data_IF_373356564231
#
_entry.id   IF_373356564231
#
_cell.length_a   1.000
_cell.length_b   1.000
_cell.length_c   1.000
_cell.angle_alpha   90.00
_cell.angle_beta   90.00
_cell.angle_gamma   90.00
#
_symmetry.space_group_name_H-M   'P 1'
#
loop_
_entity.id
_entity.type
_entity.pdbx_description
1 polymer ?
#
# COMPACT_ATOMS: atom_id res chain seq x y z
N UNK A 1 19.59 14.26 -16.04
CA UNK A 1 17.66 14.13 -14.47
C UNK A 1 17.75 14.78 -13.56
N UNK A 2 18.44 16.29 -13.49
CA UNK A 2 18.89 17.10 -12.72
C UNK A 2 17.63 18.14 -12.99
N UNK A 3 17.22 17.85 -13.92
CA UNK A 3 15.99 19.00 -14.85
C UNK A 3 14.61 18.27 -13.88
N UNK A 4 14.61 17.27 -13.78
CA UNK A 4 13.18 16.68 -13.22
C UNK A 4 12.54 17.41 -11.91
N UNK A 5 13.75 17.62 -11.08
CA UNK A 5 13.69 18.18 -9.53
C UNK A 5 12.89 19.24 -9.85
N UNK A 6 14.26 20.11 -10.15
CA UNK A 6 13.98 21.65 -10.52
C UNK A 6 12.39 22.21 -11.25
N UNK A 7 11.95 20.85 -12.10
CA UNK A 7 10.58 21.51 -12.72
C UNK A 7 9.90 21.13 -11.63
N UNK A 8 9.72 20.38 -10.86
CA UNK A 8 8.57 19.68 -9.81
C UNK A 8 8.87 20.61 -8.88
N UNK A 9 9.54 20.83 -8.42
CA UNK A 9 9.98 22.34 -7.29
C UNK A 9 9.37 23.23 -7.71
N UNK A 10 9.27 23.95 -8.89
CA UNK A 10 8.99 25.29 -9.07
C UNK A 10 7.12 25.07 -10.14
N UNK A 11 7.19 23.84 -9.99
CA UNK A 11 5.21 23.66 -10.48
C UNK A 11 5.01 23.38 -8.98
N UNK A 12 5.30 22.96 -7.82
CA UNK A 12 4.46 22.41 -6.90
C UNK A 12 5.14 23.77 -5.56
N UNK A 13 6.54 24.34 -5.73
CA UNK A 13 6.61 25.52 -4.72
C UNK A 13 7.12 24.86 -4.03
N UNK A 14 7.59 23.57 -3.59
CA UNK A 14 8.04 22.30 -2.59
C UNK A 14 9.01 21.57 -3.27
N UNK A 15 9.96 21.14 -2.26
CA UNK A 15 10.49 19.87 -2.63
C UNK A 15 10.02 19.04 -2.57
N UNK A 16 9.44 18.09 -3.78
CA UNK A 16 9.14 16.99 -4.20
C UNK A 16 9.34 15.57 -3.74
N UNK A 17 8.31 14.99 -2.69
CA UNK A 17 8.34 13.48 -2.22
C UNK A 17 9.02 13.13 -3.27
N UNK A 18 9.68 11.26 -2.71
CA UNK A 18 9.98 10.38 -3.65
C UNK A 18 9.28 10.03 -4.05
N UNK A 19 7.28 9.91 -3.62
CA UNK A 19 6.29 9.37 -4.19
C UNK A 19 6.06 10.27 -5.50
N UNK A 20 5.78 11.56 -5.08
CA UNK A 20 5.43 12.69 -6.43
C UNK A 20 6.72 12.35 -7.68
N UNK A 21 8.15 12.67 -7.30
CA UNK A 21 9.34 12.28 -8.06
C UNK A 21 8.86 10.71 -9.00
N UNK A 22 8.71 9.92 -8.45
CA UNK A 22 8.25 8.74 -8.78
C UNK A 22 6.95 8.64 -9.95
N UNK A 23 5.94 9.45 -9.29
CA UNK A 23 4.66 9.51 -10.24
C UNK A 23 4.72 10.06 -11.42
N UNK A 24 5.83 11.52 -11.43
CA UNK A 24 5.69 12.07 -12.54
C UNK A 24 7.16 11.27 -13.72
N UNK A 25 7.65 10.67 -13.31
CA UNK A 25 8.64 9.89 -13.65
C UNK A 25 8.09 8.99 -14.35
N UNK A 26 7.29 7.85 -14.40
CA UNK A 26 6.86 6.60 -14.07
C UNK A 26 5.41 6.03 -14.84
N UNK A 27 4.87 7.58 -15.05
CA UNK A 27 3.66 7.61 -15.60
C UNK A 27 3.48 8.38 -16.87
N UNK A 28 3.01 8.06 -18.44
CA UNK A 28 2.62 8.45 -19.60
C UNK A 28 1.96 9.91 -19.10
N UNK A 29 2.79 10.95 -19.74
CA UNK A 29 2.49 12.23 -20.00
C UNK A 29 2.49 13.01 -18.73
N UNK A 30 3.13 12.16 -17.16
CA UNK A 30 3.00 12.90 -16.26
C UNK A 30 1.38 12.61 -15.75
N UNK A 31 0.57 11.73 -15.96
CA UNK A 31 -0.93 11.67 -15.66
C UNK A 31 -1.30 11.22 -14.32
N UNK A 32 -0.36 10.54 -13.79
CA UNK A 32 -0.57 10.15 -12.62
C UNK A 32 -1.16 8.75 -12.63
N UNK A 33 -1.57 8.18 -13.74
CA UNK A 33 -2.55 6.87 -13.91
C UNK A 33 -1.97 5.99 -14.45
N UNK A 34 -1.38 6.32 -15.94
CA UNK A 34 -0.97 5.42 -16.85
C UNK A 34 0.60 4.87 -16.72
N UNK A 35 0.69 3.82 -15.54
CA UNK A 35 2.50 3.05 -15.42
C UNK A 35 2.78 2.91 -17.18
N UNK A 36 4.48 3.17 -17.23
CA UNK A 36 5.41 2.97 -18.63
C UNK A 36 5.68 1.34 -18.54
N UNK A 37 5.56 0.79 -17.11
CA UNK A 37 6.16 -0.98 -16.50
C UNK A 37 5.18 -0.85 -15.55
N UNK A 38 5.22 -2.67 -15.72
CA UNK A 38 4.47 -3.04 -14.74
C UNK A 38 5.16 -3.00 -13.48
N UNK A 39 6.43 -2.87 -13.15
CA UNK A 39 7.06 -3.00 -12.04
C UNK A 39 6.89 -1.39 -11.19
N UNK A 40 6.48 -0.58 -11.97
CA UNK A 40 6.22 0.92 -11.34
C UNK A 40 4.51 0.94 -10.81
N UNK A 41 3.60 0.49 -11.71
CA UNK A 41 2.01 -0.05 -11.33
C UNK A 41 2.37 -0.73 -9.96
N UNK A 42 3.02 -2.05 -9.42
CA UNK A 42 3.19 -2.75 -8.38
C UNK A 42 3.48 -1.77 -6.99
N UNK A 43 4.34 -1.14 -7.26
CA UNK A 43 4.69 -0.35 -6.38
C UNK A 43 3.77 0.99 -5.99
N UNK A 44 2.70 1.46 -7.10
CA UNK A 44 2.16 2.26 -6.32
C UNK A 44 0.92 1.77 -5.83
N UNK A 45 0.96 0.91 -5.99
CA UNK A 45 -0.72 -0.47 -5.69
C UNK A 45 -0.29 -0.69 -3.89
N UNK A 46 1.34 -0.86 -4.15
CA UNK A 46 1.72 -0.81 -2.36
C UNK A 46 1.33 0.20 -1.72
N UNK A 47 1.99 1.07 -1.92
CA UNK A 47 2.26 2.32 -1.81
C UNK A 47 0.91 2.92 -1.17
N UNK A 48 -0.13 2.53 -2.01
CA UNK A 48 -1.84 2.61 -1.69
C UNK A 48 -2.30 2.22 -0.76
N UNK A 49 -1.82 0.83 -1.43
CA UNK A 49 -2.28 0.14 -0.13
C UNK A 49 -1.88 -0.08 1.52
N UNK A 50 -0.99 0.63 1.24
CA UNK A 50 0.02 0.34 2.74
C UNK A 50 -0.26 2.02 3.71
N UNK A 51 -0.91 2.98 2.53
CA UNK A 51 -1.19 4.42 3.14
C UNK A 51 -2.70 3.75 3.17
N UNK A 52 -3.47 3.35 2.77
CA UNK A 52 -4.75 3.27 2.99
C UNK A 52 -4.75 2.34 4.86
N UNK A 53 -3.85 1.49 5.05
CA UNK A 53 -3.79 0.71 6.17
C UNK A 53 -3.80 1.69 7.03
N UNK A 54 -2.64 2.50 7.29
CA UNK A 54 -2.43 3.07 8.27
C UNK A 54 -3.01 4.35 8.20
N UNK A 55 -3.89 5.11 7.76
CA UNK A 55 -5.23 5.81 7.70
C UNK A 55 -6.58 4.73 8.36
N UNK A 56 -6.87 3.45 8.58
CA UNK A 56 -7.15 2.56 9.55
C UNK A 56 -6.95 2.83 10.47
N UNK A 57 -5.11 2.89 10.72
CA UNK A 57 -4.84 2.73 12.35
C UNK A 57 -4.53 4.22 12.88
N UNK A 58 -4.81 4.94 12.27
CA UNK A 58 -4.59 6.74 12.64
C UNK A 58 -3.50 6.77 12.81
N UNK A 59 -2.49 6.14 12.33
CA UNK A 59 -0.76 6.44 12.06
C UNK A 59 -0.58 7.35 11.17
N UNK A 60 0.27 7.99 10.80
CA UNK A 60 0.80 9.00 10.31
C UNK A 60 2.43 8.79 10.37
N UNK A 61 3.00 8.04 9.01
CA UNK A 61 3.79 7.64 8.02
C UNK A 61 4.76 8.51 7.41
N UNK A 62 5.50 9.29 7.69
CA UNK A 62 6.56 9.99 6.41
C UNK A 62 6.34 9.08 5.02
N UNK A 63 5.75 10.10 3.79
CA UNK A 63 5.28 9.73 2.35
C UNK A 63 6.82 9.19 2.00
N UNK A 64 8.04 9.61 2.23
CA UNK A 64 9.01 8.83 1.51
C UNK A 64 9.11 7.42 2.54
N UNK A 65 9.01 7.06 3.44
CA UNK A 65 9.28 6.05 4.28
C UNK A 65 8.44 5.48 3.60
N UNK A 66 7.01 5.69 3.75
CA UNK A 66 6.58 4.90 2.78
C UNK A 66 6.74 4.33 1.63
N UNK A 67 7.16 4.79 0.96
CA UNK A 67 7.58 4.78 -0.39
C UNK A 67 9.11 4.11 -0.50
N UNK A 68 9.87 4.59 0.16
CA UNK A 68 11.35 3.55 0.69
C UNK A 68 10.87 1.93 0.83
N UNK A 69 9.87 1.86 1.78
CA UNK A 69 9.25 0.53 2.24
C UNK A 69 8.50 -0.14 0.98
N UNK A 70 7.46 0.60 0.68
CA UNK A 70 6.97 0.20 -1.12
C UNK A 70 8.10 -0.27 -2.28
N UNK A 71 9.07 0.11 -2.42
CA UNK A 71 10.00 0.12 -3.88
C UNK A 71 10.74 -1.44 -3.00
N UNK A 72 11.04 -1.83 -2.07
CA UNK A 72 11.78 -2.58 -1.13
C UNK A 72 12.95 -2.22 -0.69
N UNK A 73 13.10 -1.02 -0.62
CA UNK A 73 14.77 -0.56 -0.02
C UNK A 73 15.81 -0.06 -1.21
N UNK A 74 16.47 -0.44 -1.26
CA UNK A 74 17.73 -0.05 -1.68
C UNK A 74 18.26 -1.75 -2.79
N UNK A 75 18.48 -1.53 -3.53
CA UNK A 75 18.82 -2.62 -4.67
C UNK A 75 20.41 -2.49 -4.43
N UNK A 76 21.02 -3.99 -5.08
CA UNK A 76 22.42 -4.11 -4.93
C UNK A 76 23.57 -3.32 -5.08
N UNK A 77 22.83 -2.23 -6.07
CA UNK A 77 23.76 -0.95 -6.28
C UNK A 77 23.38 0.24 -5.11
N UNK A 78 22.95 -0.24 -4.22
CA UNK A 78 22.46 0.90 -3.17
C UNK A 78 21.42 1.81 -3.50
N UNK A 79 20.79 1.61 -4.45
CA UNK A 79 19.93 2.75 -5.23
C UNK A 79 18.86 2.52 -4.94
N UNK A 80 17.35 3.10 -4.99
CA UNK A 80 16.19 3.08 -4.51
C UNK A 80 15.49 3.35 -6.15
N UNK A 81 14.67 2.32 -6.14
CA UNK A 81 14.62 2.17 -7.54
C UNK A 81 13.07 3.68 -8.02
N UNK A 82 13.43 4.33 -9.20
CA UNK A 82 12.65 5.46 -9.32
C UNK A 82 12.95 6.50 -8.96
N UNK A 83 14.30 6.85 -8.15
CA UNK A 83 14.56 8.31 -7.57
C UNK A 83 15.71 8.49 -8.68
N UNK A 84 16.54 7.97 -9.39
CA UNK A 84 17.97 8.26 -9.41
C UNK A 84 19.02 8.41 -8.84
N UNK A 85 19.49 9.37 -9.55
CA UNK A 85 20.42 10.68 -8.03
C UNK A 85 19.59 11.40 -7.33
N UNK A 86 18.35 11.67 -7.33
CA UNK A 86 17.78 12.08 -5.77
C UNK A 86 17.59 11.21 -4.81
N UNK A 87 17.56 9.97 -5.06
CA UNK A 87 18.18 9.06 -3.95
C UNK A 87 18.97 9.42 -2.68
N UNK A 88 19.99 9.88 -3.70
CA UNK A 88 21.12 10.38 -2.30
C UNK A 88 21.07 11.81 -1.70
N UNK A 89 19.88 12.77 -1.74
CA UNK A 89 19.84 13.96 -1.61
C UNK A 89 18.42 13.42 0.16
N UNK A 90 18.01 12.67 -0.33
CA UNK A 90 16.92 12.01 0.81
C UNK A 90 17.45 10.55 1.76
N UNK A 91 18.08 9.87 1.38
CA UNK A 91 18.43 8.49 1.62
C UNK A 91 20.48 9.09 2.22
N UNK A 92 20.98 9.44 3.03
CA UNK A 92 22.43 9.21 3.23
C UNK A 92 22.95 7.61 3.09
N UNK A 93 24.22 7.44 2.60
CA UNK A 93 24.63 6.62 2.29
C UNK A 93 24.93 5.60 3.36
N UNK A 94 24.77 6.17 4.95
CA UNK A 94 25.38 5.51 5.72
C UNK A 94 23.73 5.47 6.83
N UNK A 95 22.25 5.47 5.93
CA UNK A 95 21.45 5.01 6.78
C UNK A 95 21.33 3.54 7.01
N UNK A 96 21.86 3.09 8.11
CA UNK A 96 21.54 1.72 8.12
C UNK A 96 19.96 1.71 8.44
N UNK A 97 19.00 2.07 8.17
CA UNK A 97 17.96 2.21 8.21
C UNK A 97 17.49 0.53 8.07
N UNK A 98 17.52 -0.36 9.06
CA UNK A 98 17.09 -1.54 9.36
C UNK A 98 15.53 -1.67 9.28
N UNK A 99 14.94 -1.38 8.37
CA UNK A 99 13.33 -0.94 8.60
C UNK A 99 12.68 -2.20 8.59
N UNK A 100 13.57 -3.60 8.44
CA UNK A 100 12.90 -5.02 8.77
C UNK A 100 11.82 -4.77 9.92
N UNK A 101 11.72 -3.78 11.15
CA UNK A 101 11.00 -3.78 11.96
C UNK A 101 9.42 -3.17 11.67
N UNK A 102 9.32 -2.06 11.17
CA UNK A 102 8.01 -1.86 10.32
C UNK A 102 7.40 -2.67 9.47
N UNK A 103 8.16 -2.95 8.46
CA UNK A 103 7.83 -3.84 7.65
C UNK A 103 7.22 -4.96 8.17
N UNK A 104 8.04 -5.74 9.29
CA UNK A 104 7.44 -7.16 9.94
C UNK A 104 5.86 -6.81 10.30
N UNK A 105 5.85 -5.56 11.02
CA UNK A 105 4.36 -4.84 11.79
C UNK A 105 3.89 -4.43 11.03
N UNK A 106 3.93 -4.02 9.58
CA UNK A 106 2.95 -3.62 8.43
C UNK A 106 2.46 -5.31 7.73
N UNK A 107 3.23 -5.60 7.50
CA UNK A 107 2.84 -7.35 7.01
C UNK A 107 1.55 -8.35 8.28
N UNK A 108 2.14 -8.45 9.18
CA UNK A 108 1.47 -8.42 10.14
C UNK A 108 0.39 -7.97 10.24
N UNK A 109 -0.10 -6.73 10.86
CA UNK A 109 -1.32 -6.09 10.91
C UNK A 109 -2.04 -6.48 9.22
N UNK A 110 -1.60 -6.11 8.33
CA UNK A 110 -2.20 -6.68 7.16
C UNK A 110 -2.99 -7.95 7.44
N UNK A 111 -2.00 -8.87 7.82
CA UNK A 111 -2.74 -10.56 7.76
C UNK A 111 -3.53 -10.40 8.68
N UNK A 112 -3.31 -9.73 9.98
CA UNK A 112 -4.48 -9.50 11.14
C UNK A 112 -5.76 -8.99 10.40
N UNK A 113 -5.69 -8.10 9.94
CA UNK A 113 -6.90 -7.32 9.08
C UNK A 113 -7.43 -8.71 8.18
N UNK A 114 -7.17 -9.12 7.51
CA UNK A 114 -7.37 -10.39 6.61
C UNK A 114 -8.02 -11.05 7.16
N UNK A 115 -7.27 -11.60 8.29
CA UNK A 115 -8.18 -12.91 8.98
C UNK A 115 -9.50 -12.45 9.69
N UNK A 116 -9.53 -11.23 10.72
CA UNK A 116 -10.79 -10.45 11.38
C UNK A 116 -11.70 -10.71 10.09
N UNK A 117 -11.22 -9.60 8.49
CA UNK A 117 -11.98 -10.02 7.31
C UNK A 117 -13.07 -11.10 6.80
N UNK A 118 -12.40 -12.62 7.31
CA UNK A 118 -12.74 -14.00 6.78
C UNK A 118 -13.49 -13.63 8.17
N UNK A 119 -13.05 -14.20 9.20
CA UNK A 119 -14.21 -14.39 10.58
C UNK A 119 -15.32 -13.85 10.30
N UNK A 120 -15.46 -12.82 9.93
CA UNK A 120 -16.45 -12.03 10.40
C UNK A 120 -17.57 -12.43 8.57
N UNK A 121 -16.74 -12.94 7.54
CA UNK A 121 -17.63 -13.42 6.75
C UNK A 121 -17.88 -15.11 7.02
N UNK A 122 -17.35 -15.63 7.49
CA UNK A 122 -17.12 -17.38 8.23
C UNK A 122 -18.56 -17.15 9.08
N UNK A 123 -18.31 -16.26 10.49
CA UNK A 123 -19.85 -15.97 10.86
C UNK A 123 -21.04 -14.96 10.08
N UNK A 124 -20.81 -14.64 9.47
CA UNK A 124 -22.01 -13.88 8.52
C UNK A 124 -22.62 -15.34 7.51
N UNK A 125 -21.91 -15.79 7.44
CA UNK A 125 -22.21 -17.24 6.78
C UNK A 125 -22.83 -18.32 7.54
N UNK A 126 -22.49 -18.45 8.92
CA UNK A 126 -23.46 -19.61 9.59
C UNK A 126 -24.38 -18.65 10.42
N UNK A 127 -24.49 -17.89 10.73
CA UNK A 127 -26.13 -17.07 10.87
C UNK A 127 -26.93 -17.20 9.12
N UNK A 128 -26.19 -17.50 8.10
CA UNK A 128 -27.69 -17.60 7.14
C UNK A 128 -28.35 -18.66 6.93
N UNK A 129 -26.50 -19.68 7.07
CA UNK A 129 -27.41 -21.16 7.62
C UNK A 129 -28.18 -21.60 8.43
N UNK A 130 -27.77 -21.48 9.68
CA UNK A 130 -28.64 -21.15 10.81
C UNK A 130 -30.27 -20.87 10.50
N UNK A 131 -30.71 -19.37 10.02
CA UNK A 131 -31.71 -19.06 9.47
C UNK A 131 -32.22 -19.86 8.33
N UNK A 132 -31.66 -20.59 7.85
CA UNK A 132 -31.63 -21.17 6.45
C UNK A 132 -32.80 -22.34 7.21
N UNK A 133 -31.68 -23.06 8.05
CA UNK A 133 -32.24 -24.33 9.03
C UNK A 133 -33.37 -23.86 9.85
N UNK A 134 -33.93 -22.91 10.29
CA UNK A 134 -35.07 -22.90 10.95
C UNK A 134 -35.99 -22.94 10.02
N UNK A 135 -35.76 -21.85 9.29
CA UNK A 135 -36.84 -22.21 7.92
C UNK A 135 -37.38 -23.29 7.66
N UNK A 136 -36.84 -24.34 6.98
CA UNK A 136 -36.85 -25.70 7.17
C UNK A 136 -37.32 -26.42 7.93
N UNK A 137 -37.16 -26.68 8.70
CA UNK A 137 -37.60 -27.17 10.38
C UNK A 137 -39.35 -26.56 10.61
N UNK A 138 -39.09 -25.23 10.00
CA UNK A 138 -40.60 -24.57 10.29
C UNK A 138 -41.54 -25.05 9.43
N UNK A 139 -41.37 -25.02 8.13
CA UNK A 139 -42.01 -25.50 6.98
C UNK A 139 -42.31 -27.06 7.34
N UNK A 140 -41.49 -27.85 8.03
CA UNK A 140 -41.31 -29.64 7.83
C UNK A 140 -42.94 -29.79 9.26
N UNK A 141 -42.78 -28.60 10.53
CA UNK A 141 -43.73 -29.00 10.95
C UNK A 141 -45.00 -28.78 10.98
N UNK A 142 -44.81 -27.81 10.28
CA UNK A 142 -46.61 -27.39 9.12
C UNK A 142 -47.06 -28.35 8.54
N UNK A 143 -46.20 -28.85 7.72
CA UNK A 143 -46.62 -29.93 6.74
C UNK A 143 -47.04 -31.50 7.49
N UNK A 144 -46.92 -31.93 8.80
CA UNK A 144 -47.23 -32.88 9.68
C UNK A 144 -48.30 -32.57 10.71
N UNK A 145 -48.60 -31.71 10.51
CA UNK A 145 -50.42 -31.07 10.85
C UNK A 145 -51.12 -30.85 10.16
#
# INVERSE_FOLDING_TARGET
MVIFDIYLEEYTGKAPSCYELFMFTHTKDHDGKTFQVEKAKEVHDLFVSRRADLALLGEEVPKNELFYTAVGGHDHKKRVYGLGSYDKSIFHENSSQTCTSLDISFQKHHLETKIQKLEETIDQQRMELDDVRNMVNDMRNTNNQ
#
